data_IF_863224008498
#
_entry.id   IF_863224008498
#
_cell.length_a   1.000
_cell.length_b   1.000
_cell.length_c   1.000
_cell.angle_alpha   90.00
_cell.angle_beta   90.00
_cell.angle_gamma   90.00
#
_symmetry.space_group_name_H-M   'P 1'
#
loop_
_entity.id
_entity.type
_entity.pdbx_description
1 polymer ?
#
# COMPACT_ATOMS: atom_id res chain seq x y z
N UNK A 1 -14.39 -19.21 -2.80
CA UNK A 1 -14.03 -19.80 -2.20
C UNK A 1 -12.26 -19.04 -2.28
N UNK A 2 -12.07 -18.00 -1.14
CA UNK A 2 -10.84 -17.24 -1.79
C UNK A 2 -10.04 -17.02 -0.23
N UNK A 3 -10.67 -18.12 0.51
CA UNK A 3 -10.01 -18.06 1.98
C UNK A 3 -8.59 -19.07 2.33
N UNK A 4 -7.86 -18.24 3.04
CA UNK A 4 -6.60 -19.20 3.44
C UNK A 4 -6.84 -19.49 4.88
N UNK A 5 -7.22 -20.63 5.17
CA UNK A 5 -7.38 -21.12 6.73
C UNK A 5 -6.02 -21.64 7.34
N UNK A 6 -5.70 -21.06 8.21
CA UNK A 6 -4.67 -21.82 9.54
C UNK A 6 -4.83 -22.68 10.21
N UNK A 7 -4.56 -23.52 10.74
CA UNK A 7 -4.40 -24.70 11.54
C UNK A 7 -3.48 -24.70 12.04
N UNK A 8 -2.82 -24.22 13.23
CA UNK A 8 -2.18 -24.77 14.44
C UNK A 8 -2.79 -25.95 15.57
N UNK A 9 -2.09 -27.34 15.41
CA UNK A 9 -2.49 -28.18 16.49
C UNK A 9 -1.52 -28.32 17.47
N UNK A 10 -2.24 -28.03 18.67
CA UNK A 10 -1.52 -27.62 19.89
C UNK A 10 -1.45 -29.11 20.60
N UNK A 11 -0.68 -30.07 20.06
CA UNK A 11 -0.19 -31.63 21.30
C UNK A 11 0.71 -32.17 20.47
N UNK A 12 1.87 -32.15 20.75
CA UNK A 12 3.23 -32.95 20.06
C UNK A 12 4.17 -31.73 19.04
N UNK A 13 5.20 -31.35 19.79
CA UNK A 13 6.61 -30.66 19.50
C UNK A 13 6.92 -30.24 18.18
N UNK A 14 5.96 -30.21 17.42
CA UNK A 14 6.49 -30.01 15.85
C UNK A 14 5.22 -28.59 15.67
N UNK A 15 5.98 -27.89 15.33
CA UNK A 15 5.41 -25.96 14.78
C UNK A 15 4.79 -25.81 13.83
N UNK A 16 4.30 -27.52 13.02
CA UNK A 16 4.02 -27.41 11.39
C UNK A 16 2.85 -26.80 11.32
N UNK A 17 3.16 -25.47 11.11
CA UNK A 17 2.09 -24.47 10.27
C UNK A 17 1.15 -24.95 8.86
N UNK A 18 0.13 -25.64 9.04
CA UNK A 18 -0.06 -25.82 7.75
C UNK A 18 -1.33 -24.82 7.10
N UNK A 19 -1.17 -24.26 5.90
CA UNK A 19 -2.12 -23.30 5.36
C UNK A 19 -3.12 -23.83 4.09
N UNK A 20 -4.06 -23.43 4.67
CA UNK A 20 -4.80 -24.87 3.16
C UNK A 20 -5.67 -23.16 2.58
N UNK A 21 -5.66 -23.19 1.45
CA UNK A 21 -6.38 -22.24 0.35
C UNK A 21 -7.39 -23.07 -0.31
N UNK A 22 -8.80 -23.11 -0.09
CA UNK A 22 -9.87 -23.43 -0.81
C UNK A 22 -10.03 -25.11 -0.32
N UNK A 23 -11.15 -25.33 -0.69
CA UNK A 23 -11.38 -26.83 -0.13
C UNK A 23 -11.73 -27.00 1.14
N UNK A 24 -11.49 -28.18 1.92
CA UNK A 24 -12.45 -28.47 3.23
C UNK A 24 -11.05 -28.79 3.77
N UNK A 25 -10.83 -28.17 5.31
CA UNK A 25 -9.97 -28.39 6.19
C UNK A 25 -10.99 -28.97 7.90
N UNK A 26 -10.59 -29.91 8.22
CA UNK A 26 -11.19 -30.04 9.34
C UNK A 26 -10.48 -29.94 10.64
N UNK A 27 -10.76 -29.23 11.55
CA UNK A 27 -10.47 -28.17 12.95
C UNK A 27 -11.08 -28.97 14.21
N UNK A 28 -10.01 -29.54 15.27
CA UNK A 28 -10.69 -30.43 16.40
C UNK A 28 -10.42 -29.34 17.19
N UNK A 29 -11.89 -28.78 17.42
CA UNK A 29 -12.17 -27.81 18.39
C UNK A 29 -11.28 -27.53 19.64
N UNK A 30 -11.08 -28.43 20.69
CA UNK A 30 -10.39 -28.46 21.88
C UNK A 30 -8.86 -28.23 21.12
N UNK A 31 -8.08 -28.50 20.31
CA UNK A 31 -6.54 -28.14 20.32
C UNK A 31 -6.39 -27.42 18.93
N UNK A 32 -7.31 -26.98 18.03
CA UNK A 32 -7.19 -26.36 16.74
C UNK A 32 -7.28 -24.90 17.18
N UNK A 33 -6.43 -23.88 16.76
CA UNK A 33 -6.81 -22.33 16.14
C UNK A 33 -7.21 -22.55 14.63
N UNK A 34 -8.13 -22.01 14.50
CA UNK A 34 -8.53 -21.50 12.92
C UNK A 34 -8.69 -20.33 12.79
N UNK A 35 -7.98 -19.31 11.85
CA UNK A 35 -8.07 -18.17 11.41
C UNK A 35 -8.16 -17.91 10.02
N UNK A 36 -9.09 -17.33 9.89
CA UNK A 36 -9.02 -17.04 8.35
C UNK A 36 -8.23 -15.75 7.90
N UNK A 37 -7.63 -15.79 6.53
CA UNK A 37 -7.39 -14.48 5.86
C UNK A 37 -8.29 -14.35 4.08
N UNK A 38 -8.74 -13.11 4.03
CA UNK A 38 -9.47 -12.80 2.88
C UNK A 38 -8.84 -13.01 2.18
N UNK A 39 -8.42 -13.46 0.82
CA UNK A 39 -7.68 -13.42 -0.49
C UNK A 39 -7.98 -12.58 -1.93
N UNK A 40 -9.12 -11.79 -1.38
CA UNK A 40 -9.73 -10.20 -2.43
C UNK A 40 -8.75 -9.77 -2.49
N UNK A 41 -9.29 -8.86 -3.64
CA UNK A 41 -8.38 -7.51 -4.46
C UNK A 41 -9.07 -6.80 -3.18
N UNK A 42 -7.87 -5.89 -2.43
CA UNK A 42 -8.50 -4.15 -1.58
C UNK A 42 -8.06 -3.54 -2.23
N UNK A 43 -8.87 -2.62 -2.48
CA UNK A 43 -8.47 -1.09 -2.63
C UNK A 43 -8.15 -0.22 -1.48
N UNK A 44 -7.33 0.39 -1.58
CA UNK A 44 -6.84 1.25 -0.57
C UNK A 44 -6.31 2.56 -1.43
N UNK A 45 -6.35 3.64 -0.22
CA UNK A 45 -6.46 5.01 -1.00
C UNK A 45 -5.47 5.90 0.16
N UNK A 46 -4.48 5.38 -0.78
CA UNK A 46 -3.01 6.23 0.39
C UNK A 46 -3.43 7.31 -0.19
N UNK A 47 -3.28 8.87 0.90
CA UNK A 47 -3.19 9.97 1.04
C UNK A 47 -2.38 11.27 1.94
N UNK A 48 -1.39 11.64 0.78
CA UNK A 48 -0.57 12.63 1.55
C UNK A 48 -1.31 14.12 1.55
N UNK A 49 -1.53 14.79 2.79
CA UNK A 49 -1.67 16.05 2.78
C UNK A 49 0.25 17.11 3.81
N UNK A 50 -0.73 18.26 2.71
CA UNK A 50 0.24 19.00 2.81
C UNK A 50 2.32 18.22 3.19
N UNK A 51 2.39 18.11 1.92
CA UNK A 51 3.67 17.98 1.16
C UNK A 51 4.34 18.96 1.19
N UNK A 52 5.28 19.88 1.29
CA UNK A 52 6.30 20.97 0.82
C UNK A 52 7.14 20.51 -0.23
N UNK A 53 6.94 20.35 -1.68
CA UNK A 53 7.70 20.23 -2.60
C UNK A 53 9.23 20.48 -2.44
N UNK A 54 10.00 19.98 -3.18
CA UNK A 54 11.38 21.05 -3.23
C UNK A 54 11.20 22.67 -3.28
N UNK A 55 10.36 22.69 -3.81
CA UNK A 55 10.15 24.54 -4.48
C UNK A 55 9.37 25.14 -3.22
N UNK A 56 8.74 24.44 -2.19
CA UNK A 56 8.35 25.15 -0.83
C UNK A 56 6.70 25.00 -1.64
N UNK A 57 5.97 24.53 -2.20
CA UNK A 57 4.80 24.48 -2.37
C UNK A 57 4.05 23.45 -1.77
N UNK A 58 2.76 23.63 -0.78
CA UNK A 58 2.23 22.91 -0.63
C UNK A 58 1.47 21.89 -1.27
N UNK A 59 1.26 20.29 -1.96
CA UNK A 59 0.78 19.70 -2.51
C UNK A 59 -0.17 18.65 -1.62
N UNK A 60 -1.36 18.49 -2.24
CA UNK A 60 -2.38 17.30 -1.63
C UNK A 60 -2.28 16.09 -2.75
N UNK A 61 -1.87 15.04 -2.67
CA UNK A 61 -1.98 13.97 -3.51
C UNK A 61 -2.58 12.91 -2.78
N UNK A 62 -3.75 12.30 -3.59
CA UNK A 62 -4.19 11.13 -3.70
C UNK A 62 -3.99 10.24 -4.14
N UNK A 63 -3.59 9.21 -3.56
CA UNK A 63 -3.53 7.36 -4.19
C UNK A 63 -4.56 6.70 -4.41
N UNK A 64 -4.69 5.59 -5.58
CA UNK A 64 -5.86 5.09 -5.50
C UNK A 64 -4.54 3.29 -5.84
N UNK A 65 -4.47 2.80 -4.87
CA UNK A 65 -3.85 1.41 -5.05
C UNK A 65 -5.10 0.17 -4.69
N UNK A 66 -4.83 -0.78 -5.81
CA UNK A 66 -5.27 -2.15 -5.84
C UNK A 66 -4.19 -2.93 -5.02
N UNK A 67 -4.40 -3.69 -4.24
CA UNK A 67 -3.33 -4.83 -3.64
C UNK A 67 -4.39 -6.70 -3.10
N UNK A 68 -3.17 -7.25 -3.04
CA UNK A 68 -3.75 -8.88 -3.02
C UNK A 68 -2.82 -9.23 -2.85
N UNK A 69 -3.18 -10.57 -1.60
CA UNK A 69 -2.52 -11.28 -0.68
C UNK A 69 -2.12 -12.18 -1.68
N UNK A 70 -0.56 -12.39 -2.01
CA UNK A 70 0.21 -13.54 -2.49
C UNK A 70 -0.52 -14.84 -2.24
N UNK A 71 -0.40 -15.69 -3.22
CA UNK A 71 -0.42 -17.20 -3.32
C UNK A 71 0.02 -18.31 -3.48
N UNK A 72 1.37 -17.80 -3.31
CA UNK A 72 2.79 -18.56 -3.69
C UNK A 72 2.63 -18.52 -2.17
N UNK A 73 3.65 -20.13 -1.68
CA UNK A 73 3.70 -21.02 -0.41
C UNK A 73 3.99 -20.47 0.75
N UNK A 74 5.33 -19.83 0.06
CA UNK A 74 6.35 -19.04 0.93
C UNK A 74 5.71 -17.24 1.77
N UNK A 75 5.31 -16.48 -0.10
CA UNK A 75 4.73 -15.31 0.62
C UNK A 75 3.68 -15.67 1.40
N UNK A 76 2.72 -16.42 1.36
CA UNK A 76 1.85 -17.00 1.84
C UNK A 76 2.20 -17.17 3.49
N UNK A 77 2.88 -17.96 4.06
CA UNK A 77 3.44 -17.89 5.21
C UNK A 77 3.53 -17.21 5.58
N UNK A 78 4.00 -15.59 5.60
CA UNK A 78 4.71 -14.75 5.97
C UNK A 78 3.72 -13.71 5.91
N UNK A 79 2.42 -13.74 4.87
CA UNK A 79 0.84 -13.04 5.15
C UNK A 79 0.43 -13.32 6.20
N UNK A 80 0.29 -14.76 5.96
CA UNK A 80 -0.30 -15.42 7.24
C UNK A 80 -0.07 -15.36 8.81
N UNK A 81 1.37 -15.09 8.78
CA UNK A 81 2.12 -14.96 10.22
C UNK A 81 2.15 -13.54 10.51
N UNK A 82 1.77 -12.85 9.83
CA UNK A 82 1.67 -10.65 9.73
C UNK A 82 0.58 -10.87 10.01
N UNK A 83 -0.36 -10.93 9.41
CA UNK A 83 -2.08 -10.93 9.54
C UNK A 83 -3.03 -12.01 10.65
N UNK A 84 -2.23 -12.93 11.13
CA UNK A 84 -2.85 -13.92 11.76
C UNK A 84 -3.96 -13.25 12.72
N UNK A 85 -5.14 -13.83 12.78
CA UNK A 85 -6.03 -12.75 13.80
C UNK A 85 -6.22 -11.51 13.52
N UNK A 86 -5.63 -10.41 12.78
CA UNK A 86 -6.09 -9.20 12.28
C UNK A 86 -7.23 -8.84 11.62
N UNK A 87 -8.32 -8.03 11.98
CA UNK A 87 -9.38 -8.15 10.70
C UNK A 87 -8.68 -6.96 9.32
N UNK A 88 -9.47 -7.11 8.50
CA UNK A 88 -9.45 -6.73 7.10
C UNK A 88 -9.27 -5.27 6.99
N UNK A 89 -9.55 -4.51 8.01
CA UNK A 89 -9.75 -3.11 8.26
C UNK A 89 -8.32 -2.86 8.97
N UNK A 90 -7.72 -3.53 9.80
CA UNK A 90 -6.57 -3.18 10.28
C UNK A 90 -5.15 -3.72 9.45
N UNK A 91 -5.37 -4.86 8.56
CA UNK A 91 -4.51 -5.08 7.11
C UNK A 91 -4.35 -4.08 6.90
N UNK A 92 -5.39 -3.35 6.13
CA UNK A 92 -5.77 -2.09 5.53
C UNK A 92 -4.82 -1.13 5.38
N UNK A 93 -4.80 -1.10 6.65
CA UNK A 93 -4.29 0.20 7.72
C UNK A 93 -2.44 0.23 7.93
N UNK A 94 -2.43 -1.10 8.00
CA UNK A 94 -1.27 -1.17 7.69
C UNK A 94 -0.62 -0.60 6.51
N UNK A 95 -0.93 -1.74 5.09
CA UNK A 95 -0.57 -1.78 4.00
C UNK A 95 -0.40 0.19 3.60
N UNK A 96 -1.64 0.58 4.02
CA UNK A 96 -2.27 2.00 4.07
C UNK A 96 -0.96 2.93 4.28
N UNK A 97 -0.46 2.80 5.39
CA UNK A 97 0.71 3.16 6.18
C UNK A 97 1.75 3.67 5.51
N UNK A 98 2.26 2.28 4.77
CA UNK A 98 3.41 1.94 4.74
C UNK A 98 3.37 2.56 2.98
N UNK A 99 1.98 2.51 2.46
CA UNK A 99 1.65 2.88 0.42
C UNK A 99 2.38 4.48 1.12
N UNK A 100 1.37 5.48 1.94
CA UNK A 100 1.63 6.77 2.18
C UNK A 100 2.89 7.73 2.73
N UNK A 101 4.01 6.53 3.51
CA UNK A 101 4.86 6.58 3.82
C UNK A 101 6.11 6.68 2.45
N UNK A 102 5.76 5.91 1.96
CA UNK A 102 6.68 6.14 0.39
C UNK A 102 6.10 7.34 -0.27
N UNK A 103 4.39 7.25 -0.76
CA UNK A 103 3.91 8.47 -1.17
C UNK A 103 4.54 9.99 -0.75
N UNK A 104 4.88 10.09 0.14
CA UNK A 104 5.26 11.57 0.94
C UNK A 104 6.77 11.36 1.00
N UNK A 105 7.73 10.40 0.97
CA UNK A 105 8.92 10.57 0.14
C UNK A 105 9.45 10.47 -0.70
N UNK A 106 8.74 10.05 -1.82
CA UNK A 106 9.04 10.66 -3.45
C UNK A 106 8.28 11.81 -3.57
N UNK A 107 7.00 11.97 -3.37
CA UNK A 107 6.84 13.93 -3.39
C UNK A 107 7.56 15.14 -2.68
N UNK A 108 8.85 14.43 -1.66
CA UNK A 108 9.32 15.22 -1.27
C UNK A 108 10.40 15.65 -2.38
N UNK A 109 10.91 14.99 -2.68
CA UNK A 109 12.18 14.89 -3.69
C UNK A 109 11.67 15.49 -5.29
N UNK A 110 10.67 15.32 -5.93
CA UNK A 110 10.43 15.65 -7.13
C UNK A 110 9.56 17.11 -6.98
N UNK A 111 9.90 17.82 -8.33
CA UNK A 111 9.18 19.27 -8.39
C UNK A 111 7.52 19.08 -8.48
N UNK A 112 7.26 20.18 -8.69
CA UNK A 112 5.44 20.36 -8.80
C UNK A 112 4.92 19.80 -10.64
N UNK A 113 6.37 20.75 -11.48
CA UNK A 113 5.88 20.57 -12.52
C UNK A 113 5.86 18.74 -13.33
N UNK A 114 7.27 18.02 -12.65
CA UNK A 114 7.42 16.58 -13.12
C UNK A 114 6.07 16.07 -12.52
N UNK A 115 5.34 16.42 -10.94
CA UNK A 115 4.22 15.61 -10.99
C UNK A 115 3.51 15.45 -12.07
N UNK A 116 2.97 16.84 -12.60
CA UNK A 116 2.06 16.82 -13.37
C UNK A 116 2.42 17.02 -14.86
N UNK A 117 3.60 16.46 -15.54
CA UNK A 117 3.98 16.51 -16.51
C UNK A 117 3.51 15.07 -17.18
N UNK A 118 4.16 14.12 -16.34
CA UNK A 118 4.11 12.65 -16.19
C UNK A 118 3.92 11.88 -14.99
N UNK A 119 2.63 11.81 -15.36
CA UNK A 119 1.56 11.24 -13.82
C UNK A 119 1.86 9.64 -13.64
N UNK A 120 2.29 9.12 -14.87
CA UNK A 120 2.21 7.61 -15.57
C UNK A 120 3.69 7.17 -14.77
N UNK A 121 4.20 8.36 -14.91
CA UNK A 121 5.99 7.44 -14.61
C UNK A 121 6.19 7.55 -12.63
N UNK A 122 5.50 8.80 -12.42
CA UNK A 122 5.34 8.62 -11.03
C UNK A 122 4.55 7.80 -10.25
N UNK A 123 3.32 7.66 -11.44
CA UNK A 123 2.58 6.32 -10.40
C UNK A 123 3.41 4.68 -10.70
N UNK A 124 4.02 4.64 -11.68
CA UNK A 124 5.17 3.25 -11.62
C UNK A 124 6.18 3.60 -10.82
N UNK A 125 7.10 4.86 -10.88
CA UNK A 125 8.01 5.33 -9.56
C UNK A 125 7.88 5.01 -7.77
N UNK A 126 6.26 5.07 -7.80
CA UNK A 126 5.65 4.63 -6.25
C UNK A 126 5.62 3.25 -6.22
N UNK A 127 5.10 2.79 -7.22
CA UNK A 127 4.67 0.91 -7.00
C UNK A 127 6.29 0.57 -6.86
N UNK A 128 7.10 0.94 -8.02
CA UNK A 128 8.71 0.10 -7.90
C UNK A 128 9.21 0.56 -6.43
N UNK A 129 9.12 1.53 -6.05
CA UNK A 129 9.58 1.74 -4.22
C UNK A 129 9.18 1.00 -3.17
N UNK A 130 7.60 1.11 -3.21
CA UNK A 130 6.62 0.33 -2.39
C UNK A 130 6.78 -1.45 -2.73
N UNK A 131 7.21 -1.72 -4.21
CA UNK A 131 6.50 -3.11 -3.89
C UNK A 131 7.63 -4.26 -3.40
N UNK A 132 8.78 -3.60 -2.89
CA UNK A 132 9.38 -4.76 -1.94
C UNK A 132 9.13 -4.80 -0.64
N UNK A 133 8.88 -3.67 -0.11
CA UNK A 133 8.54 -3.71 1.05
C UNK A 133 7.01 -4.40 1.42
N UNK A 134 5.54 -4.05 0.91
CA UNK A 134 4.84 -4.55 0.68
C UNK A 134 4.94 -6.45 0.65
N UNK A 135 5.69 -6.72 -0.45
CA UNK A 135 6.28 -7.69 -0.85
C UNK A 135 6.34 -8.95 0.51
N UNK A 136 7.33 -7.98 1.26
CA UNK A 136 7.73 -8.62 2.13
C UNK A 136 6.90 -8.83 3.60
N UNK A 137 5.72 -8.31 3.26
CA UNK A 137 4.31 -8.89 4.34
C UNK A 137 3.57 -10.10 3.25
N UNK A 138 4.24 -10.09 1.95
CA UNK A 138 3.18 -10.92 0.96
C UNK A 138 2.05 -10.57 0.13
N UNK A 139 2.04 -9.21 0.33
CA UNK A 139 1.00 -8.30 -0.65
C UNK A 139 1.53 -8.33 -1.57
N UNK A 140 1.14 -8.28 -2.73
CA UNK A 140 1.40 -7.51 -4.29
C UNK A 140 0.44 -6.69 -4.16
N UNK A 141 0.92 -5.52 -5.23
CA UNK A 141 0.28 -4.61 -5.94
C UNK A 141 -0.15 -4.44 -6.98
N UNK A 142 -1.42 -4.69 -7.84
CA UNK A 142 -2.18 -5.18 -9.02
C UNK A 142 -1.74 -3.70 -9.63
N UNK A 143 -2.43 -2.89 -8.92
CA UNK A 143 -2.29 -1.70 -9.99
C UNK A 143 -2.25 -0.33 -9.15
N UNK A 144 -1.30 0.96 -9.20
CA UNK A 144 -1.74 2.19 -8.94
C UNK A 144 -1.62 3.52 -9.25
N UNK A 145 -2.59 3.84 -8.81
CA UNK A 145 -3.37 5.39 -9.94
C UNK A 145 -2.98 6.33 -9.16
N UNK A 146 -2.80 7.65 -9.75
CA UNK A 146 -2.55 8.95 -8.82
C UNK A 146 -3.61 9.97 -9.18
N UNK A 147 -4.27 10.11 -7.93
CA UNK A 147 -5.39 10.98 -8.36
C UNK A 147 -5.68 12.43 -7.65
N UNK A 148 -4.69 13.16 -8.63
CA UNK A 148 -4.46 14.72 -8.10
C UNK A 148 -5.59 15.06 -7.36
N UNK A 149 -6.17 15.93 -5.96
CA UNK A 149 -7.19 16.56 -5.56
C UNK A 149 -7.00 18.11 -6.15
N UNK A 150 -8.50 17.55 -7.06
CA UNK A 150 -8.67 19.52 -8.35
C UNK A 150 -9.18 20.04 -6.89
N UNK A 151 -8.67 21.16 -6.16
CA UNK A 151 -9.36 21.96 -6.05
C UNK A 151 -8.30 23.25 -6.02
N UNK A 152 -8.06 24.21 -7.10
CA UNK A 152 -8.02 25.54 -7.36
C UNK A 152 -6.22 26.21 -6.90
N UNK A 153 -5.90 25.92 -6.82
CA UNK A 153 -4.43 26.07 -6.13
C UNK A 153 -2.76 26.24 -7.17
N UNK A 154 -3.54 24.90 -7.96
CA UNK A 154 -2.57 24.92 -8.70
C UNK A 154 -1.68 25.26 -9.78
N UNK A 155 -2.85 26.48 -9.87
CA UNK A 155 -2.78 27.82 -10.88
C UNK A 155 -2.02 28.74 -10.05
N UNK A 156 -2.98 29.17 -8.83
CA UNK A 156 -1.90 30.16 -8.04
C UNK A 156 -0.72 29.68 -7.70
N UNK A 157 -0.55 28.64 -7.23
CA UNK A 157 1.30 27.80 -7.28
C UNK A 157 2.20 27.87 -8.38
N UNK A 158 2.01 27.80 -9.25
CA UNK A 158 2.48 27.98 -10.79
C UNK A 158 2.76 29.49 -11.23
N UNK A 159 1.25 30.09 -10.79
CA UNK A 159 1.94 31.49 -11.06
C UNK A 159 2.28 32.40 -10.81
N UNK A 160 2.64 32.07 -9.20
CA UNK A 160 3.25 32.34 -8.24
C UNK A 160 5.06 31.85 -8.78
N UNK A 161 5.13 30.49 -8.72
CA UNK A 161 6.34 29.86 -8.89
C UNK A 161 7.33 31.11 -9.88
N UNK A 162 6.42 31.24 -11.09
CA UNK A 162 6.77 32.09 -12.72
C UNK A 162 7.02 33.09 -12.00
N UNK A 163 6.19 34.32 -11.32
CA UNK A 163 5.83 35.67 -10.84
C UNK A 163 7.51 35.56 -9.94
N UNK A 164 7.70 34.91 -9.26
CA UNK A 164 8.98 34.28 -8.52
C UNK A 164 10.43 34.38 -9.10
N UNK A 165 10.16 33.81 -10.37
CA UNK A 165 11.13 33.69 -11.34
C UNK A 165 10.98 35.03 -11.95
N UNK A 166 10.44 35.95 -12.57
CA UNK A 166 10.31 37.02 -13.20
C UNK A 166 10.97 38.00 -12.37
N UNK A 167 10.43 38.40 -10.46
CA UNK A 167 10.89 39.20 -9.80
C UNK A 167 12.40 39.25 -9.80
N UNK A 168 12.98 38.04 -9.85
CA UNK A 168 14.36 37.64 -9.52
C UNK A 168 15.28 38.10 -10.81
N UNK A 169 14.61 38.15 -12.04
CA UNK A 169 15.74 39.11 -12.97
C UNK A 169 15.36 40.53 -13.34
N UNK A 170 15.05 40.91 -12.21
CA UNK A 170 14.65 42.59 -12.38
C UNK A 170 16.06 42.85 -11.16
#
# INVERSE_FOLDING_TARGET
MNTCCFKCCGCCGSDSKTYVVGGWAWAWCLISDTKRITLEIMTLQPRCEDVETAEGVAITVTGVAQVKVMTDHDLLAVACEQFLGKSVMEIKAVVLQTLEGHLRSILGTLTVEQIYQDRDQFAKLVREVAAPDVGRMGIEILSFTIKVGNRDWVMLGLWQASFKSIISVC
#
